data_IF_138997389783
#
_entry.id   IF_138997389783
#
_cell.length_a   1.000
_cell.length_b   1.000
_cell.length_c   1.000
_cell.angle_alpha   90.00
_cell.angle_beta   90.00
_cell.angle_gamma   90.00
#
_symmetry.space_group_name_H-M   'P 1'
#
loop_
_entity.id
_entity.type
_entity.pdbx_description
1 polymer ?
#
# COMPACT_ATOMS: atom_id res chain seq x y z
N UNK A 1 21.53 -0.08 -3.56
CA UNK A 1 20.19 0.10 -3.30
C UNK A 1 19.52 -0.31 -2.89
N UNK A 2 19.09 -0.27 -1.21
CA UNK A 2 18.61 -0.91 -0.48
C UNK A 2 17.05 0.12 0.21
N UNK A 3 17.65 1.29 0.39
CA UNK A 3 17.03 2.04 0.76
C UNK A 3 15.69 2.87 0.14
N UNK A 4 15.92 2.85 -1.09
CA UNK A 4 14.80 3.87 -2.01
C UNK A 4 13.69 2.73 -2.26
N UNK A 5 14.12 1.88 -2.17
CA UNK A 5 12.71 0.56 -2.89
C UNK A 5 11.65 0.68 -1.20
N UNK A 6 11.69 1.37 -0.49
CA UNK A 6 11.14 1.31 0.97
C UNK A 6 10.42 2.31 1.28
N UNK A 7 11.34 3.38 0.30
CA UNK A 7 10.43 5.15 0.57
C UNK A 7 9.65 5.38 -0.76
N UNK A 8 10.07 4.20 -1.71
CA UNK A 8 9.26 4.82 -3.44
C UNK A 8 7.76 3.92 -2.87
N UNK A 9 7.70 2.81 -2.04
CA UNK A 9 6.19 2.62 -1.91
C UNK A 9 5.37 3.25 -0.57
N UNK A 10 6.23 4.57 -0.10
CA UNK A 10 5.62 5.10 0.79
C UNK A 10 4.99 6.30 0.10
N UNK A 11 5.78 6.89 -1.01
CA UNK A 11 5.11 7.63 -1.77
C UNK A 11 4.05 8.08 -2.47
N UNK A 12 4.05 6.50 -2.95
CA UNK A 12 2.34 5.67 -3.84
C UNK A 12 1.50 5.89 -2.95
N UNK A 13 1.90 4.99 -1.70
CA UNK A 13 0.79 5.02 -0.81
C UNK A 13 0.65 6.27 0.16
N UNK A 14 1.08 7.15 0.43
CA UNK A 14 0.51 8.64 0.32
C UNK A 14 -0.31 9.32 -0.70
N UNK A 15 -0.35 9.07 -1.78
CA UNK A 15 -0.74 9.22 -3.57
C UNK A 15 -2.09 8.62 -3.48
N UNK A 16 -1.78 7.59 -3.17
CA UNK A 16 -3.43 6.52 -3.69
C UNK A 16 -4.27 6.83 -2.39
N UNK A 17 -3.80 7.27 -1.22
CA UNK A 17 -5.00 7.35 -0.13
C UNK A 17 -5.41 8.97 -0.12
N UNK A 18 -4.00 9.75 -0.45
CA UNK A 18 -4.86 11.24 -1.11
C UNK A 18 -6.24 11.43 -1.81
N UNK A 19 -5.64 10.54 -3.00
CA UNK A 19 -6.59 10.43 -3.97
C UNK A 19 -8.10 9.54 -3.53
N UNK A 20 -7.61 8.69 -3.17
CA UNK A 20 -8.86 7.76 -2.78
C UNK A 20 -9.95 9.07 -1.32
N UNK A 21 -9.26 9.44 -0.70
CA UNK A 21 -9.54 10.38 0.07
C UNK A 21 -10.21 11.41 -0.32
N UNK A 22 -10.60 11.95 -1.83
CA UNK A 22 -10.41 12.52 -2.40
C UNK A 22 -11.78 12.69 -2.45
N UNK A 23 -11.62 11.69 -3.51
CA UNK A 23 -12.97 11.11 -3.70
C UNK A 23 -14.38 10.34 -3.27
N UNK A 24 -13.68 9.79 -2.04
CA UNK A 24 -14.53 9.75 -0.75
C UNK A 24 -15.55 10.45 -0.05
N UNK A 25 -14.62 11.95 0.18
CA UNK A 25 -15.36 12.85 0.09
C UNK A 25 -16.49 13.08 -0.49
N UNK A 26 -16.84 12.83 -1.83
CA UNK A 26 -18.56 13.16 -2.61
C UNK A 26 -19.31 12.10 -1.83
N UNK A 27 -18.80 11.03 -1.16
CA UNK A 27 -19.79 9.45 -0.98
C UNK A 27 -19.58 9.40 0.82
N UNK A 28 -18.73 9.35 1.47
CA UNK A 28 -18.52 9.07 2.78
C UNK A 28 -17.35 9.85 3.11
N UNK A 29 -17.45 11.01 3.85
CA UNK A 29 -16.82 12.03 4.82
C UNK A 29 -15.93 11.24 6.15
N UNK A 30 -16.47 10.03 6.38
CA UNK A 30 -15.47 9.23 7.89
C UNK A 30 -14.49 8.30 6.82
N UNK A 31 -15.04 8.01 6.05
CA UNK A 31 -13.66 7.34 5.00
C UNK A 31 -12.75 7.98 4.56
N UNK A 32 -13.29 9.45 3.75
CA UNK A 32 -12.42 10.01 3.49
C UNK A 32 -11.91 10.81 4.41
N UNK A 33 -11.80 11.02 5.72
CA UNK A 33 -10.96 11.34 6.67
C UNK A 33 -9.57 10.01 6.91
N UNK A 34 -10.17 9.02 7.03
CA UNK A 34 -9.38 8.20 7.38
C UNK A 34 -8.26 7.86 6.36
N UNK A 35 -8.53 7.92 5.17
CA UNK A 35 -7.07 8.46 3.99
C UNK A 35 -6.49 9.10 3.77
N UNK A 36 -7.54 10.46 4.05
CA UNK A 36 -6.52 11.69 4.26
C UNK A 36 -5.74 11.88 5.52
N UNK A 37 -6.12 11.31 6.54
CA UNK A 37 -4.79 11.20 7.67
C UNK A 37 -3.89 10.03 7.24
N UNK A 38 -4.64 9.07 6.52
CA UNK A 38 -3.26 8.29 6.38
C UNK A 38 -1.95 8.50 4.70
N UNK A 39 -2.59 9.88 4.08
CA UNK A 39 -1.76 10.07 3.58
C UNK A 39 -0.52 11.36 3.98
N UNK A 40 -1.58 11.92 4.96
CA UNK A 40 -0.45 12.51 6.02
C UNK A 40 0.33 11.75 6.78
N UNK A 41 0.12 10.83 6.95
CA UNK A 41 1.42 10.15 8.14
C UNK A 41 2.43 9.45 7.04
N UNK A 42 1.81 9.33 6.15
CA UNK A 42 2.72 8.65 4.61
C UNK A 42 3.65 9.89 3.98
N UNK A 43 2.94 10.86 4.13
CA UNK A 43 3.48 12.02 4.03
C UNK A 43 4.86 12.51 5.04
N UNK A 44 4.31 12.66 6.21
CA UNK A 44 5.19 13.28 7.19
C UNK A 44 6.17 11.90 7.36
N UNK A 45 6.10 10.74 7.33
CA UNK A 45 6.88 9.74 7.56
C UNK A 45 7.86 9.70 6.75
N UNK A 46 7.92 9.90 4.85
CA UNK A 46 9.04 10.30 3.54
C UNK A 46 9.18 11.57 4.12
N UNK A 47 9.02 12.85 5.10
CA UNK A 47 9.77 13.76 4.48
C UNK A 47 8.89 15.03 3.56
N UNK A 48 7.79 14.76 3.25
CA UNK A 48 7.49 15.63 1.84
C UNK A 48 6.28 16.77 2.64
N UNK A 49 7.06 17.27 3.25
CA UNK A 49 6.28 18.90 3.94
C UNK A 49 5.60 20.29 3.28
N UNK A 50 5.96 19.53 2.01
CA UNK A 50 5.08 20.52 1.42
C UNK A 50 3.96 20.09 0.99
N UNK A 51 3.68 18.69 1.21
CA UNK A 51 2.38 18.09 0.28
C UNK A 51 1.60 18.09 1.54
N UNK A 52 2.15 17.87 3.17
CA UNK A 52 1.49 18.08 4.35
C UNK A 52 0.50 19.67 4.49
N UNK A 53 1.60 20.13 4.21
CA UNK A 53 0.74 21.82 4.18
C UNK A 53 -0.13 22.07 3.01
N UNK A 54 0.36 21.44 1.60
CA UNK A 54 -0.94 21.46 1.07
C UNK A 54 -2.45 20.49 1.18
N UNK A 55 -2.10 19.44 1.90
CA UNK A 55 -3.00 18.79 2.54
C UNK A 55 -4.21 19.55 3.53
N UNK A 56 -3.43 20.17 4.42
CA UNK A 56 -3.97 20.93 5.93
C UNK A 56 -4.62 22.22 4.97
N UNK A 57 -4.28 22.79 4.36
CA UNK A 57 -4.82 24.16 3.15
C UNK A 57 -6.01 24.05 2.89
N UNK A 58 -6.08 22.59 2.11
CA UNK A 58 -7.35 21.83 1.33
C UNK A 58 -8.32 21.03 2.41
N UNK A 59 -7.90 20.31 3.13
CA UNK A 59 -8.85 19.75 4.68
C UNK A 59 -8.95 20.75 5.83
N UNK A 60 -8.94 21.74 5.96
CA UNK A 60 -8.39 22.60 7.56
C UNK A 60 -9.36 21.64 8.45
N UNK A 61 -10.98 21.36 7.84
CA UNK A 61 -11.43 20.90 9.42
C UNK A 61 -11.30 19.22 9.37
N UNK A 62 -10.16 19.01 8.42
CA UNK A 62 -9.99 17.17 8.70
C UNK A 62 -8.83 16.90 9.50
N UNK A 63 -8.12 17.81 9.63
CA UNK A 63 -6.74 17.50 10.37
C UNK A 63 -6.39 18.46 11.59
N UNK A 64 -7.28 19.35 11.66
CA UNK A 64 -7.50 20.02 12.98
C UNK A 64 -8.95 19.27 14.43
N UNK A 65 -9.34 18.84 13.65
CA UNK A 65 -10.07 17.63 14.69
C UNK A 65 -9.28 17.05 15.68
N UNK A 66 -8.75 17.66 16.58
CA UNK A 66 -8.39 17.56 17.66
C UNK A 66 -9.74 16.65 18.45
N UNK A 67 -9.53 15.34 18.92
CA UNK A 67 -9.68 15.25 20.08
C UNK A 67 -11.70 15.67 20.98
N UNK A 68 -12.64 14.89 19.80
CA UNK A 68 -13.88 15.41 20.68
C UNK A 68 -15.00 13.88 20.17
N UNK A 69 -14.54 12.97 19.69
CA UNK A 69 -15.32 12.14 19.44
C UNK A 69 -14.39 10.69 19.33
N UNK A 70 -13.67 10.12 20.42
CA UNK A 70 -13.16 8.68 20.15
C UNK A 70 -14.02 8.03 20.80
N UNK A 71 -15.42 7.43 20.19
CA UNK A 71 -16.02 6.44 20.47
C UNK A 71 -15.67 5.41 19.59
N UNK A 72 -15.83 4.13 20.22
CA UNK A 72 -14.97 3.03 19.42
C UNK A 72 -15.51 2.44 18.45
N UNK A 73 -15.24 2.46 17.46
CA UNK A 73 -15.29 1.84 15.85
C UNK A 73 -14.40 0.72 15.33
N UNK A 74 -14.25 -0.61 16.62
CA UNK A 74 -13.16 -1.24 15.93
C UNK A 74 -13.59 -1.90 14.58
N UNK A 75 -12.79 -1.44 13.33
CA UNK A 75 -12.76 -2.68 12.34
C UNK A 75 -11.80 -3.04 12.27
N UNK A 76 -11.72 -4.38 12.68
CA UNK A 76 -11.10 -5.48 12.24
C UNK A 76 -11.16 -6.16 11.13
N UNK A 77 -10.96 -5.53 9.82
CA UNK A 77 -11.02 -6.09 8.05
C UNK A 77 -9.55 -7.12 8.39
N UNK A 78 -10.15 -8.32 9.35
CA UNK A 78 -9.04 -9.67 8.37
C UNK A 78 -9.89 -10.45 7.23
N UNK A 79 -9.08 -9.71 6.31
CA UNK A 79 -9.51 -10.40 5.45
C UNK A 79 -8.26 -10.22 4.06
N UNK A 80 -7.28 -10.77 4.17
CA UNK A 80 -6.56 -11.86 3.18
C UNK A 80 -5.79 -12.94 3.68
N UNK A 81 -5.90 -13.80 3.80
CA UNK A 81 -5.33 -15.05 3.55
C UNK A 81 -6.05 -15.75 2.69
N UNK A 82 -5.74 -16.29 1.86
CA UNK A 82 -6.08 -17.38 0.68
C UNK A 82 -5.86 -16.85 -0.77
N UNK A 83 -4.03 -17.00 -0.80
CA UNK A 83 -3.63 -17.81 -2.37
C UNK A 83 -2.87 -17.89 -1.80
N UNK A 84 -2.50 -19.91 -2.09
CA UNK A 84 -1.88 -20.85 -1.05
C UNK A 84 -0.01 -20.75 -2.43
N UNK A 85 0.84 -21.19 -1.75
CA UNK A 85 1.80 -22.07 -1.88
C UNK A 85 1.89 -21.86 -3.30
N UNK A 86 2.98 -21.41 -3.91
CA UNK A 86 4.26 -21.91 -3.57
C UNK A 86 5.30 -21.48 -4.31
N UNK A 87 6.64 -21.04 -4.25
CA UNK A 87 7.82 -21.21 -5.15
C UNK A 87 8.90 -20.35 -4.62
N UNK A 88 9.77 -20.34 -3.74
CA UNK A 88 11.10 -20.54 -3.25
C UNK A 88 11.78 -21.30 -2.36
N UNK A 89 11.92 -22.57 -2.90
CA UNK A 89 13.14 -23.18 -2.72
C UNK A 89 13.90 -23.66 -3.34
N UNK A 90 15.39 -22.44 -3.02
CA UNK A 90 16.50 -22.70 -3.47
C UNK A 90 17.08 -23.84 -3.37
N UNK A 91 18.28 -24.20 -4.87
CA UNK A 91 18.75 -24.74 -5.33
C UNK A 91 19.16 -26.27 -4.60
N UNK A 92 19.65 -27.34 -5.64
CA UNK A 92 20.89 -27.85 -5.38
C UNK A 92 20.58 -29.25 -6.03
N UNK A 93 21.97 -28.90 -6.92
CA UNK A 93 22.32 -30.60 -7.35
C UNK A 93 21.89 -31.55 -8.79
N UNK A 94 22.14 -31.02 -10.07
CA UNK A 94 23.34 -31.76 -10.67
C UNK A 94 23.20 -33.26 -10.75
N UNK A 95 22.54 -34.03 -11.99
CA UNK A 95 23.18 -35.17 -12.00
C UNK A 95 22.72 -36.16 -13.34
N UNK A 96 23.26 -36.03 -14.31
CA UNK A 96 23.01 -37.01 -15.05
C UNK A 96 21.65 -38.01 -15.99
N UNK A 97 20.92 -38.00 -16.66
CA UNK A 97 21.93 -38.60 -17.88
C UNK A 97 21.13 -38.74 -18.66
N UNK A 98 21.88 -38.37 -20.55
CA UNK A 98 21.38 -38.45 -21.84
C UNK A 98 20.50 -39.59 -22.20
N UNK A 99 19.57 -39.04 -22.99
CA UNK A 99 19.32 -40.13 -24.27
C UNK A 99 18.00 -39.23 -25.03
N UNK A 100 18.47 -38.92 -26.54
CA UNK A 100 18.67 -39.16 -27.49
C UNK A 100 17.94 -39.84 -28.46
N UNK A 101 16.89 -39.42 -29.30
CA UNK A 101 16.61 -40.02 -30.55
C UNK A 101 15.00 -39.24 -30.58
N UNK A 102 15.38 -37.99 -31.57
CA UNK A 102 15.46 -37.96 -32.94
C UNK A 102 14.46 -39.09 -33.92
N UNK A 103 13.88 -38.60 -34.98
CA UNK A 103 13.55 -38.61 -35.67
C UNK A 103 11.96 -39.05 -35.74
N UNK A 104 10.93 -39.31 -36.79
CA UNK A 104 10.69 -38.71 -38.14
C UNK A 104 9.53 -38.18 -38.82
N UNK A 105 8.96 -37.11 -39.06
CA UNK A 105 8.08 -36.92 -40.06
C UNK A 105 7.86 -37.70 -41.46
N UNK A 106 6.76 -38.06 -41.08
CA UNK A 106 6.40 -38.16 -42.61
C UNK A 106 4.09 -38.09 -42.38
#
# INVERSE_FOLDING_TARGET
IKSATKSGFRQDSALASERLGGFMMTINKAAAEMHIHRALSDYVTWGASAKVEALHQKYPNLVFDDDTTREAGVFVSSHEESVAATSSRVKALQSHHVEVTSSMCK
#
